data_IF_758124141352
#
_entry.id   IF_758124141352
#
_cell.length_a   1.000
_cell.length_b   1.000
_cell.length_c   1.000
_cell.angle_alpha   90.00
_cell.angle_beta   90.00
_cell.angle_gamma   90.00
#
_symmetry.space_group_name_H-M   'P 1'
#
loop_
_entity.id
_entity.type
_entity.pdbx_description
1 polymer ?
#
# COMPACT_ATOMS: atom_id res chain seq x y z
N UNK A 1 21.69 -8.43 -7.19
CA UNK A 1 21.04 -8.36 -6.20
C UNK A 1 19.63 -8.72 -6.39
N UNK A 2 18.93 -9.76 -4.84
CA UNK A 2 18.73 -10.74 -5.21
C UNK A 2 17.41 -9.88 -3.95
N UNK A 3 16.22 -9.98 -4.38
CA UNK A 3 14.80 -8.98 -3.60
C UNK A 3 13.54 -10.20 -3.35
N UNK A 4 13.60 -10.62 -2.09
CA UNK A 4 12.49 -11.01 -1.15
C UNK A 4 11.59 -10.07 -1.62
N UNK A 5 10.17 -10.22 -2.01
CA UNK A 5 9.16 -9.76 -1.35
C UNK A 5 8.03 -10.75 -0.83
N UNK A 6 7.51 -10.21 0.57
CA UNK A 6 6.73 -10.61 1.08
C UNK A 6 5.06 -10.28 0.60
N UNK A 7 4.45 -10.71 -0.14
CA UNK A 7 2.58 -10.41 -0.31
C UNK A 7 2.87 -9.44 -1.97
N UNK A 8 4.05 -10.44 -2.23
CA UNK A 8 4.60 -10.20 -3.79
C UNK A 8 3.41 -10.34 -4.56
N UNK A 9 2.36 -10.83 -4.59
CA UNK A 9 1.21 -11.33 -5.45
C UNK A 9 -0.17 -10.24 -5.00
N UNK A 10 0.07 -9.32 -3.80
CA UNK A 10 -0.50 -8.54 -3.49
C UNK A 10 -0.75 -7.06 -4.43
N UNK A 11 -1.86 -6.08 -4.28
CA UNK A 11 -1.87 -5.03 -5.31
C UNK A 11 -0.98 -4.40 -5.30
N UNK A 12 -0.09 -3.80 -4.53
CA UNK A 12 1.32 -3.07 -4.71
C UNK A 12 2.61 -3.97 -5.29
N UNK A 13 2.94 -5.05 -4.83
CA UNK A 13 3.96 -6.29 -4.68
C UNK A 13 3.53 -6.61 -6.08
N UNK A 14 2.73 -6.91 -6.87
CA UNK A 14 2.74 -7.77 -8.27
C UNK A 14 3.49 -6.23 -9.70
N UNK A 15 2.87 -5.04 -9.10
CA UNK A 15 3.76 -3.98 -9.95
C UNK A 15 5.50 -4.23 -9.37
N UNK A 16 5.65 -3.98 -7.87
CA UNK A 16 6.63 -3.95 -7.67
C UNK A 16 8.05 -4.73 -8.54
N UNK A 17 7.25 -6.09 -8.32
CA UNK A 17 8.04 -7.39 -8.91
C UNK A 17 8.23 -7.14 -10.18
N UNK A 18 7.48 -6.62 -11.00
CA UNK A 18 7.62 -6.43 -12.42
C UNK A 18 9.06 -5.07 -12.54
N UNK A 19 8.84 -4.42 -12.06
CA UNK A 19 9.90 -3.18 -11.53
C UNK A 19 11.41 -3.36 -11.24
N UNK A 20 10.80 -4.65 -10.46
CA UNK A 20 12.60 -5.22 -10.19
C UNK A 20 13.33 -6.40 -11.07
N UNK A 21 11.92 -7.25 -11.73
CA UNK A 21 12.86 -8.01 -12.95
C UNK A 21 12.92 -6.56 -13.87
N UNK A 22 12.14 -5.78 -14.38
CA UNK A 22 12.57 -4.99 -15.55
C UNK A 22 14.11 -4.42 -15.39
N UNK A 23 14.67 -4.11 -13.64
CA UNK A 23 15.74 -3.34 -13.33
C UNK A 23 16.61 -4.72 -13.37
N UNK A 24 16.56 -6.05 -13.85
CA UNK A 24 17.41 -7.37 -13.96
C UNK A 24 17.62 -7.81 -12.13
N UNK A 25 17.18 -7.49 -11.65
CA UNK A 25 17.15 -8.06 -10.08
C UNK A 25 16.45 -9.22 -10.06
N UNK A 26 17.03 -9.99 -9.27
CA UNK A 26 16.12 -11.86 -9.23
C UNK A 26 15.39 -11.44 -7.87
N UNK A 27 13.96 -11.88 -8.20
CA UNK A 27 12.90 -11.55 -7.28
C UNK A 27 12.72 -13.05 -7.00
N UNK A 28 12.71 -12.99 -5.48
CA UNK A 28 11.69 -13.94 -4.99
C UNK A 28 11.01 -13.78 -4.13
N UNK A 29 9.26 -14.42 -4.50
CA UNK A 29 7.96 -13.91 -3.93
C UNK A 29 7.40 -14.92 -2.98
N UNK A 30 7.38 -14.62 -1.67
CA UNK A 30 6.28 -15.43 -0.28
C UNK A 30 5.16 -14.60 -0.56
N UNK A 31 4.37 -15.48 -0.58
CA UNK A 31 2.78 -14.92 -0.87
C UNK A 31 2.30 -16.47 -0.98
N UNK A 32 0.65 -16.29 0.23
CA UNK A 32 -0.50 -17.22 0.55
C UNK A 32 -1.15 -17.26 -0.28
N UNK A 33 -1.27 -16.75 -1.38
CA UNK A 33 -2.76 -16.49 -2.43
C UNK A 33 -3.60 -16.48 -1.62
N UNK A 34 -4.09 -15.82 -0.84
CA UNK A 34 -5.34 -16.14 -0.16
C UNK A 34 -6.48 -15.40 -1.51
N UNK A 35 -6.22 -14.10 -1.86
CA UNK A 35 -7.01 -13.74 -2.91
C UNK A 35 -7.04 -14.54 -4.37
N UNK A 36 -8.00 -14.30 -4.70
CA UNK A 36 -8.46 -15.02 -6.31
C UNK A 36 -7.24 -14.32 -6.92
N UNK A 37 -7.12 -15.22 -8.24
CA UNK A 37 -6.70 -14.15 -9.05
C UNK A 37 -5.08 -14.74 -9.96
N UNK A 38 -4.44 -14.57 -10.76
CA UNK A 38 -3.24 -15.03 -10.98
C UNK A 38 -2.03 -14.17 -11.30
N UNK A 39 -2.07 -12.73 -10.97
CA UNK A 39 -1.18 -11.66 -10.72
C UNK A 39 0.45 -11.79 -11.53
N UNK A 40 0.67 -12.82 -10.73
CA UNK A 40 2.26 -12.96 -11.14
C UNK A 40 2.27 -14.01 -12.62
N UNK A 41 1.48 -14.82 -13.21
CA UNK A 41 1.07 -15.42 -14.21
C UNK A 41 2.01 -14.77 -15.19
N UNK A 42 1.86 -13.34 -15.77
CA UNK A 42 2.55 -12.81 -17.28
C UNK A 42 3.70 -12.99 -16.76
N UNK A 43 4.52 -12.71 -15.59
CA UNK A 43 5.76 -12.66 -15.16
C UNK A 43 6.67 -13.86 -15.10
N UNK A 44 6.05 -15.42 -15.16
CA UNK A 44 6.80 -16.48 -14.87
C UNK A 44 7.37 -16.99 -15.51
N UNK A 45 7.44 -16.20 -16.74
CA UNK A 45 8.09 -16.71 -17.90
C UNK A 45 9.98 -16.45 -17.58
N UNK A 46 9.98 -15.07 -16.86
CA UNK A 46 11.28 -14.69 -16.59
C UNK A 46 12.10 -15.81 -15.55
N UNK A 47 13.11 -16.11 -16.06
CA UNK A 47 13.82 -17.08 -14.81
C UNK A 47 14.42 -16.63 -13.86
N UNK A 48 14.68 -15.44 -13.29
CA UNK A 48 14.85 -14.58 -12.55
C UNK A 48 13.74 -14.51 -10.64
N UNK A 49 12.60 -15.09 -11.94
CA UNK A 49 11.15 -15.06 -11.03
C UNK A 49 11.32 -16.26 -10.29
N UNK A 50 11.41 -16.27 -9.02
CA UNK A 50 11.04 -17.32 -8.02
C UNK A 50 9.48 -17.32 -7.09
N UNK A 51 8.75 -18.37 -7.36
CA UNK A 51 7.66 -17.67 -6.37
C UNK A 51 7.69 -18.88 -5.40
N UNK A 52 7.38 -18.44 -3.95
CA UNK A 52 7.37 -19.63 -3.32
C UNK A 52 5.82 -19.12 -2.50
N UNK A 53 5.49 -20.55 -2.49
CA UNK A 53 3.84 -20.19 -1.50
C UNK A 53 3.75 -20.33 -0.27
N UNK A 54 3.69 -19.79 0.75
CA UNK A 54 3.85 -19.97 2.02
C UNK A 54 3.57 -18.75 2.82
N UNK A 55 3.20 -18.73 3.89
CA UNK A 55 2.52 -17.65 4.78
C UNK A 55 3.46 -17.01 5.72
N UNK A 56 3.57 -15.67 6.07
CA UNK A 56 4.51 -15.07 7.00
C UNK A 56 4.66 -15.58 8.57
N UNK A 57 3.36 -16.16 8.87
CA UNK A 57 3.41 -16.59 10.45
C UNK A 57 4.12 -17.87 10.01
N UNK A 58 4.52 -18.33 9.11
CA UNK A 58 5.29 -19.83 9.12
C UNK A 58 6.49 -19.24 9.28
N UNK A 59 7.78 -19.43 10.61
CA UNK A 59 8.93 -18.98 10.41
C UNK A 59 9.69 -19.93 9.24
N UNK A 60 9.64 -20.89 9.15
CA UNK A 60 9.98 -22.02 8.53
C UNK A 60 9.88 -21.43 7.14
N UNK A 61 8.71 -20.94 6.48
CA UNK A 61 8.85 -20.79 4.88
C UNK A 61 9.13 -19.12 4.90
N UNK A 62 9.41 -18.37 5.93
CA UNK A 62 9.93 -17.22 6.05
C UNK A 62 11.66 -17.17 6.06
N UNK A 63 12.15 -18.37 6.65
CA UNK A 63 13.34 -18.72 6.98
C UNK A 63 14.20 -18.73 5.72
N UNK A 64 13.52 -19.76 4.57
CA UNK A 64 14.07 -20.33 3.39
C UNK A 64 13.57 -19.15 2.45
N UNK A 65 12.62 -18.43 2.40
CA UNK A 65 12.39 -17.09 1.74
C UNK A 65 13.83 -16.04 1.90
N UNK A 66 14.12 -16.09 3.16
CA UNK A 66 15.04 -15.03 3.07
C UNK A 66 16.32 -15.45 2.50
N UNK A 67 16.78 -16.48 2.26
CA UNK A 67 18.02 -17.52 1.91
C UNK A 67 18.80 -17.06 1.03
N UNK A 68 19.53 -16.36 1.30
CA UNK A 68 20.35 -15.77 -0.10
C UNK A 68 19.71 -14.29 -0.71
N UNK A 69 18.86 -13.53 -0.04
CA UNK A 69 18.10 -12.44 -0.70
C UNK A 69 19.10 -11.35 0.51
N UNK A 70 19.01 -10.04 -0.35
CA UNK A 70 20.26 -8.97 -0.62
C UNK A 70 19.13 -8.07 0.41
N UNK A 71 18.10 -7.27 0.04
CA UNK A 71 17.19 -6.98 0.47
C UNK A 71 15.86 -7.59 0.61
N UNK A 72 15.06 -7.16 1.93
CA UNK A 72 13.68 -7.77 2.05
C UNK A 72 12.49 -6.34 1.69
N UNK A 73 11.66 -6.39 1.02
CA UNK A 73 10.40 -5.87 0.77
C UNK A 73 9.58 -6.15 1.44
N UNK A 74 9.10 -5.92 2.80
CA UNK A 74 8.11 -6.72 3.62
C UNK A 74 6.20 -6.11 3.41
N UNK A 75 6.03 -6.53 1.97
CA UNK A 75 4.21 -5.79 1.94
C UNK A 75 3.31 -6.91 2.66
N UNK A 76 3.25 -8.22 2.95
CA UNK A 76 2.62 -9.15 3.13
C UNK A 76 1.79 -8.30 4.61
N UNK A 77 0.46 -9.01 4.25
CA UNK A 77 -0.39 -7.92 5.53
C UNK A 77 -1.68 -7.99 5.35
N UNK A 78 -2.64 -7.82 6.23
CA UNK A 78 -3.82 -8.17 6.67
C UNK A 78 -4.22 -6.47 6.34
N UNK A 79 -4.99 -5.82 5.18
CA UNK A 79 -4.69 -4.53 4.69
C UNK A 79 -6.50 -3.57 4.49
N UNK A 80 -6.30 -2.63 5.56
CA UNK A 80 -7.70 -2.00 5.45
C UNK A 80 -8.28 -2.28 6.60
N UNK A 81 -8.83 -1.21 7.05
CA UNK A 81 -10.08 -1.13 8.21
C UNK A 81 -10.91 -2.46 8.60
N UNK A 82 -11.92 -2.49 7.34
CA UNK A 82 -12.75 -3.53 7.12
C UNK A 82 -12.08 -4.85 7.76
N UNK A 83 -11.35 -5.44 7.27
CA UNK A 83 -10.65 -6.73 6.89
C UNK A 83 -10.18 -7.00 8.31
N UNK A 84 -9.39 -5.71 8.85
CA UNK A 84 -8.82 -5.76 9.87
C UNK A 84 -9.61 -5.97 11.09
N UNK A 85 -10.72 -5.27 11.31
CA UNK A 85 -11.85 -5.33 11.81
C UNK A 85 -12.21 -6.58 11.95
N UNK A 86 -13.24 -7.24 11.36
CA UNK A 86 -13.46 -8.62 10.61
C UNK A 86 -12.55 -9.76 11.25
N UNK A 87 -11.57 -9.76 11.46
CA UNK A 87 -10.81 -10.67 12.24
C UNK A 87 -9.34 -9.56 12.40
N UNK A 88 -9.32 -9.84 14.22
CA UNK A 88 -8.28 -8.94 14.59
C UNK A 88 -7.14 -9.84 14.70
N UNK A 89 -7.41 -11.19 15.24
CA UNK A 89 -6.54 -12.07 15.84
C UNK A 89 -5.92 -12.23 14.48
N UNK A 90 -6.24 -12.49 13.35
CA UNK A 90 -5.84 -12.72 11.86
C UNK A 90 -4.70 -11.46 11.56
N UNK A 91 -5.13 -10.71 11.72
CA UNK A 91 -4.60 -9.26 11.29
C UNK A 91 -3.17 -8.46 12.42
N UNK A 92 -3.29 -9.31 13.57
CA UNK A 92 -2.00 -9.38 14.37
C UNK A 92 -0.88 -10.71 14.50
N UNK A 93 -1.76 -11.27 13.62
CA UNK A 93 -1.04 -12.56 13.67
C UNK A 93 -0.14 -12.42 12.16
N UNK A 94 -0.88 -11.71 11.69
CA UNK A 94 0.16 -11.56 9.70
C UNK A 94 1.09 -10.12 10.14
N UNK A 95 0.12 -9.61 10.59
CA UNK A 95 0.96 -7.93 10.54
C UNK A 95 2.11 -7.80 11.46
N UNK A 96 1.62 -8.11 12.61
CA UNK A 96 2.85 -8.36 13.99
C UNK A 96 3.64 -9.63 14.44
N UNK A 97 3.32 -10.87 13.92
CA UNK A 97 3.58 -11.99 14.08
C UNK A 97 4.43 -12.45 12.72
N UNK A 98 3.79 -11.46 11.74
CA UNK A 98 4.72 -12.37 10.42
C UNK A 98 6.09 -11.64 10.14
N UNK A 99 6.24 -9.89 10.27
CA UNK A 99 6.75 -9.04 10.92
C UNK A 99 8.22 -9.63 11.96
N UNK A 100 7.63 -9.80 12.94
CA UNK A 100 8.44 -10.88 13.95
C UNK A 100 9.36 -11.53 13.92
N UNK A 101 8.63 -12.69 12.94
CA UNK A 101 9.12 -14.15 12.28
C UNK A 101 10.22 -13.60 11.32
N UNK A 102 9.97 -12.45 10.79
CA UNK A 102 10.66 -11.95 9.53
C UNK A 102 11.72 -11.45 9.94
N UNK A 103 12.44 -10.29 10.95
CA UNK A 103 13.32 -9.39 11.50
C UNK A 103 13.92 -10.70 12.76
N UNK A 104 13.59 -11.48 13.32
CA UNK A 104 14.15 -12.75 14.10
C UNK A 104 14.98 -14.16 12.97
N UNK A 105 14.46 -13.90 11.99
CA UNK A 105 15.06 -14.81 11.34
C UNK A 105 16.14 -14.11 9.98
N UNK A 106 16.25 -12.72 10.02
CA UNK A 106 16.67 -12.07 8.88
C UNK A 106 18.24 -12.11 9.31
N UNK A 107 19.28 -12.00 8.29
CA UNK A 107 20.87 -11.48 8.65
C UNK A 107 20.87 -10.17 8.92
N UNK A 108 21.82 -9.63 9.39
CA UNK A 108 21.83 -7.86 9.70
C UNK A 108 22.37 -7.42 8.56
N UNK A 109 22.74 -8.10 8.26
CA UNK A 109 23.19 -7.39 6.19
C UNK A 109 22.17 -7.32 5.36
N UNK A 110 20.73 -7.89 5.85
CA UNK A 110 19.91 -8.07 4.32
C UNK A 110 19.09 -6.69 5.00
N UNK A 111 19.08 -5.72 4.09
CA UNK A 111 18.03 -4.32 4.07
C UNK A 111 16.22 -4.78 4.27
N UNK A 112 15.84 -4.18 5.50
CA UNK A 112 14.45 -4.17 5.35
C UNK A 112 14.14 -2.80 4.47
N UNK A 113 13.20 -2.90 3.40
CA UNK A 113 12.46 -1.74 3.14
C UNK A 113 10.44 -2.42 3.73
N UNK A 114 10.16 -1.22 4.47
CA UNK A 114 8.76 -2.03 5.06
C UNK A 114 7.99 -0.75 4.89
N UNK A 115 7.07 -1.13 4.30
CA UNK A 115 5.56 0.03 3.50
C UNK A 115 4.71 -0.36 4.98
N UNK A 116 4.75 0.64 5.92
CA UNK A 116 3.82 0.96 7.07
C UNK A 116 2.49 2.09 6.53
N UNK A 117 2.10 2.59 6.76
CA UNK A 117 0.51 3.22 6.75
C UNK A 117 1.12 4.90 7.29
N UNK A 118 0.39 5.85 6.35
CA UNK A 118 -0.12 7.44 6.75
C UNK A 118 -1.02 7.13 7.97
N UNK A 119 -1.99 5.90 8.19
CA UNK A 119 -3.09 5.67 9.04
C UNK A 119 -2.73 5.82 10.21
N UNK A 120 -1.63 5.88 11.16
CA UNK A 120 -1.05 5.63 11.89
C UNK A 120 -0.73 7.00 12.37
N UNK A 121 -0.62 8.01 11.57
CA UNK A 121 -1.57 9.56 12.20
C UNK A 121 -2.87 9.86 12.89
N UNK A 122 -3.89 9.10 12.79
CA UNK A 122 -5.48 8.99 13.01
C UNK A 122 -5.79 10.22 12.71
N UNK A 123 -6.01 11.16 13.44
CA UNK A 123 -6.75 12.67 13.16
C UNK A 123 -6.07 13.64 13.53
N UNK A 124 -5.99 14.26 12.59
CA UNK A 124 -5.18 15.54 13.34
C UNK A 124 -5.87 16.53 12.61
N UNK A 125 -6.56 17.34 13.33
CA UNK A 125 -7.15 18.98 13.31
C UNK A 125 -6.36 19.81 12.74
N UNK A 126 -5.16 20.28 13.03
CA UNK A 126 -4.29 21.76 12.53
C UNK A 126 -3.16 20.71 12.15
N UNK A 127 -2.20 21.69 11.11
CA UNK A 127 -1.34 21.53 10.89
C UNK A 127 -1.11 20.29 9.85
N UNK A 128 0.17 19.90 9.22
CA UNK A 128 0.45 18.47 8.42
C UNK A 128 1.72 17.78 9.48
N UNK A 129 0.92 16.27 8.96
CA UNK A 129 1.14 15.59 9.49
C UNK A 129 2.96 15.10 9.34
N UNK A 130 3.89 15.69 9.92
CA UNK A 130 5.28 15.04 9.74
C UNK A 130 5.80 13.76 10.46
N UNK A 131 6.90 13.42 9.82
CA UNK A 131 7.61 12.05 10.57
C UNK A 131 8.03 12.25 11.85
N UNK A 132 8.13 13.26 12.31
CA UNK A 132 8.65 13.56 14.05
C UNK A 132 7.33 13.30 14.60
N UNK A 133 6.04 13.74 14.02
CA UNK A 133 4.74 13.51 15.26
C UNK A 133 4.60 12.24 15.81
N UNK A 134 4.27 12.28 17.13
CA UNK A 134 3.66 10.83 17.71
C UNK A 134 2.24 10.08 16.77
N UNK A 135 2.61 9.46 16.36
CA UNK A 135 1.53 8.51 16.41
C UNK A 135 0.34 7.74 16.91
N UNK A 136 -1.18 8.32 16.32
CA UNK A 136 -2.26 8.26 17.28
C UNK A 136 -3.06 6.93 16.36
N UNK A 137 -2.38 6.00 16.24
CA UNK A 137 -3.65 5.67 14.93
C UNK A 137 -5.34 5.03 15.54
N UNK A 138 -6.12 5.34 15.24
CA UNK A 138 -7.32 5.24 15.52
C UNK A 138 -8.32 3.30 14.85
N UNK A 139 -7.73 2.99 13.90
CA UNK A 139 -7.81 1.60 13.77
C UNK A 139 -6.73 0.57 13.62
N UNK A 140 -7.75 -0.84 13.88
CA UNK A 140 -6.71 -1.41 14.36
C UNK A 140 -5.43 -2.19 13.52
N UNK A 141 -5.88 -1.85 12.15
CA UNK A 141 -4.80 -1.82 11.09
C UNK A 141 -3.82 -1.03 11.04
N UNK A 142 -4.14 0.35 11.72
CA UNK A 142 -2.79 1.67 11.84
C UNK A 142 -2.18 0.95 13.41
N UNK A 143 -2.37 0.66 13.98
CA UNK A 143 -1.99 -0.11 15.59
C UNK A 143 -1.28 -1.02 15.31
N UNK A 144 -1.44 -2.32 14.11
CA UNK A 144 -0.71 -3.22 14.31
C UNK A 144 0.37 -3.00 12.89
N UNK A 145 0.31 -1.80 11.91
CA UNK A 145 1.02 -0.86 10.83
C UNK A 145 2.69 -0.44 12.15
N UNK A 146 1.60 0.34 12.97
CA UNK A 146 2.58 0.77 13.56
C UNK A 146 3.65 0.22 14.95
N UNK A 147 2.86 -0.88 15.32
CA UNK A 147 3.99 -2.29 16.09
C UNK A 147 5.13 -2.63 15.14
N UNK A 148 4.25 -3.44 13.89
CA UNK A 148 5.40 -4.18 12.92
C UNK A 148 6.35 -2.61 12.10
N UNK A 149 6.24 -1.58 12.54
CA UNK A 149 6.35 -0.30 11.76
C UNK A 149 8.30 0.04 13.26
N UNK A 150 7.97 -0.10 14.46
CA UNK A 150 8.44 -0.48 15.67
C UNK A 150 9.38 -1.32 15.76
N UNK A 151 8.76 -2.43 15.41
CA UNK A 151 9.80 -3.86 15.41
C UNK A 151 10.93 -3.66 14.08
N UNK A 152 10.31 -3.38 13.35
CA UNK A 152 11.33 -2.90 11.93
C UNK A 152 12.59 -2.00 12.31
N UNK A 153 12.15 -0.79 12.96
CA UNK A 153 13.21 0.18 13.17
C UNK A 153 14.38 0.02 14.24
N UNK A 154 13.69 -0.82 15.55
CA UNK A 154 14.64 -1.68 16.43
C UNK A 154 15.60 -2.39 16.34
N UNK A 155 15.03 -3.34 15.03
CA UNK A 155 16.23 -4.21 14.13
C UNK A 155 17.15 -3.61 13.54
N UNK A 156 16.97 -2.47 13.29
CA UNK A 156 18.16 -1.62 12.36
C UNK A 156 17.88 -1.93 11.29
N UNK A 157 18.66 -1.38 10.02
CA UNK A 157 19.08 -1.56 8.60
C UNK A 157 17.94 -1.58 7.67
N UNK A 158 17.30 -0.98 7.97
CA UNK A 158 15.55 -0.84 7.51
C UNK A 158 15.20 0.73 7.21
N UNK A 159 14.65 0.29 6.39
CA UNK A 159 14.23 2.15 5.57
C UNK A 159 12.32 2.00 5.50
N UNK A 160 11.42 2.82 6.33
CA UNK A 160 10.96 2.85 6.81
C UNK A 160 9.80 3.50 5.52
N UNK A 161 8.79 3.38 4.99
CA UNK A 161 7.75 4.35 4.44
C UNK A 161 6.20 3.84 5.03
N UNK A 162 5.99 5.45 5.28
CA UNK A 162 4.49 5.81 5.36
C UNK A 162 3.78 5.79 4.38
N UNK A 163 3.36 5.24 3.13
CA UNK A 163 2.78 5.32 2.14
C UNK A 163 1.27 5.91 2.10
N UNK A 164 0.51 7.18 1.18
CA UNK A 164 -0.44 7.72 1.37
C UNK A 164 -1.20 6.31 0.67
N UNK A 165 -3.36 6.45 0.76
CA UNK A 165 -3.85 5.68 0.20
C UNK A 165 -3.51 5.33 -1.17
N UNK A 166 -3.22 4.34 -1.69
CA UNK A 166 -2.69 3.77 -2.66
C UNK A 166 -3.99 3.88 -3.48
N UNK A 167 -3.81 4.05 -5.33
CA UNK A 167 -4.68 4.11 -5.75
C UNK A 167 -4.25 4.13 -7.78
N UNK A 168 -4.99 3.68 -8.80
CA UNK A 168 -4.41 3.11 -9.91
C UNK A 168 -4.80 1.84 -10.32
N UNK A 169 -4.14 1.63 -11.25
CA UNK A 169 -4.39 -0.15 -11.62
C UNK A 169 -3.43 -0.74 -11.56
N UNK A 170 -3.92 -2.37 -11.21
CA UNK A 170 -2.40 -3.26 -10.83
C UNK A 170 -3.59 -4.34 -11.12
N UNK A 171 -3.08 -5.83 -11.24
CA UNK A 171 -2.72 -6.93 -11.56
C UNK A 171 -4.32 -7.72 -10.82
N UNK A 172 -3.47 -7.12 -9.51
CA UNK A 172 -4.20 -7.66 -8.43
C UNK A 172 -5.30 -6.58 -7.61
N UNK A 173 -6.36 -6.08 -8.50
CA UNK A 173 -7.39 -4.24 -7.91
C UNK A 173 -7.47 -4.96 -6.75
N UNK A 174 -7.81 -3.75 -6.24
CA UNK A 174 -8.44 -3.53 -4.93
C UNK A 174 -9.45 -2.23 -5.09
N UNK A 175 -11.04 -2.45 -4.78
CA UNK A 175 -11.77 -1.66 -5.16
C UNK A 175 -12.48 -1.15 -4.02
N UNK A 176 -11.78 -1.34 -2.69
CA UNK A 176 -11.89 -0.76 -1.47
C UNK A 176 -11.11 0.69 -0.99
N UNK A 177 -10.40 0.88 -1.69
CA UNK A 177 -9.42 1.84 -1.88
C UNK A 177 -10.64 3.33 -2.25
N UNK A 178 -10.60 4.63 -1.66
CA UNK A 178 -11.39 5.27 -1.59
C UNK A 178 -11.59 5.97 -3.50
N UNK A 179 -10.04 6.08 -4.08
CA UNK A 179 -10.41 6.62 -5.17
C UNK A 179 -10.87 5.62 -6.36
N UNK A 180 -10.01 3.88 -6.06
CA UNK A 180 -10.67 2.95 -7.02
C UNK A 180 -12.28 2.64 -6.77
N UNK A 181 -12.99 2.64 -5.81
CA UNK A 181 -13.97 2.83 -5.35
C UNK A 181 -14.89 3.73 -5.78
N UNK A 182 -14.75 5.21 -5.50
CA UNK A 182 -15.40 6.24 -6.43
C UNK A 182 -15.27 6.07 -8.01
N UNK A 183 -14.37 5.57 -8.83
CA UNK A 183 -14.03 5.48 -10.09
C UNK A 183 -14.77 4.04 -10.95
N UNK A 184 -15.02 2.72 -9.58
CA UNK A 184 -16.31 1.92 -10.19
C UNK A 184 -17.57 2.42 -10.07
N UNK A 185 -17.79 2.78 -8.90
CA UNK A 185 -19.22 3.72 -8.75
C UNK A 185 -19.46 4.54 -9.79
N UNK A 186 -18.60 5.53 -10.66
CA UNK A 186 -18.65 6.77 -11.78
C UNK A 186 -19.23 5.86 -12.65
N UNK A 187 -18.69 4.52 -13.08
CA UNK A 187 -18.52 3.87 -13.88
C UNK A 187 -19.70 2.65 -14.33
N UNK A 188 -19.63 2.04 -12.86
CA UNK A 188 -21.15 1.14 -13.24
C UNK A 188 -22.72 1.67 -12.78
N UNK A 189 -22.43 2.20 -11.93
CA UNK A 189 -23.57 2.68 -11.57
C UNK A 189 -24.16 4.42 -12.10
N UNK A 190 -23.27 5.44 -12.41
CA UNK A 190 -23.31 6.18 -13.19
C UNK A 190 -23.19 7.25 -11.92
N UNK A 191 -22.89 7.52 -10.86
CA UNK A 191 -22.86 8.45 -9.69
C UNK A 191 -21.92 8.03 -8.53
N UNK A 192 -21.52 9.11 -8.14
CA UNK A 192 -20.89 9.00 -6.22
C UNK A 192 -21.47 9.83 -5.42
N UNK A 193 -21.42 8.83 -4.39
CA UNK A 193 -22.27 9.77 -2.89
C UNK A 193 -20.81 9.90 -2.12
N UNK A 194 -20.98 10.82 -1.62
CA UNK A 194 -19.91 11.27 -0.57
C UNK A 194 -20.48 11.55 0.57
N UNK A 195 -20.08 10.63 1.46
CA UNK A 195 -20.04 10.90 2.89
C UNK A 195 -18.57 11.94 3.52
N UNK A 196 -18.91 12.95 4.40
CA UNK A 196 -17.62 13.96 5.28
C UNK A 196 -17.32 14.30 3.92
N UNK A 197 -17.65 14.74 3.29
CA UNK A 197 -16.46 15.39 1.97
C UNK A 197 -15.75 16.38 2.21
N UNK A 198 -15.51 16.73 2.86
CA UNK A 198 -14.34 17.91 3.80
C UNK A 198 -13.50 16.83 4.41
N UNK A 199 -13.05 15.53 5.00
CA UNK A 199 -12.43 14.79 5.44
C UNK A 199 -11.40 14.99 4.30
N UNK A 200 -10.04 15.01 4.60
CA UNK A 200 -8.69 14.86 3.76
C UNK A 200 -8.24 13.74 3.61
N UNK A 201 -7.63 13.28 3.13
CA UNK A 201 -6.64 12.07 2.04
C UNK A 201 -5.53 12.31 1.42
N UNK A 202 -4.58 11.93 1.75
CA UNK A 202 -3.11 11.67 1.04
C UNK A 202 -3.69 10.27 -0.29
N UNK A 203 -3.13 10.89 -1.13
CA UNK A 203 -2.82 9.66 -2.24
C UNK A 203 -1.63 9.25 -2.75
N UNK A 204 -1.46 8.37 -3.33
CA UNK A 204 -0.05 7.62 -4.05
C UNK A 204 -0.56 6.61 -5.19
N UNK A 205 -0.14 7.34 -6.08
CA UNK A 205 -0.31 6.28 -7.59
C UNK A 205 0.43 4.72 -7.47
N UNK A 206 -0.41 3.99 -7.41
CA UNK A 206 0.69 2.14 -7.21
C UNK A 206 1.76 2.47 -7.73
N UNK A 207 1.93 2.92 -8.68
CA UNK A 207 3.35 3.05 -9.73
C UNK A 207 4.43 3.53 -8.80
N UNK A 208 3.50 4.85 -8.55
CA UNK A 208 5.19 5.70 -8.03
C UNK A 208 5.07 4.94 -6.61
N UNK A 209 4.21 4.26 -5.69
CA UNK A 209 4.30 3.46 -4.86
C UNK A 209 5.96 2.57 -5.19
N UNK A 210 5.20 1.58 -5.97
CA UNK A 210 6.31 1.02 -6.67
C UNK A 210 8.21 1.57 -6.77
N UNK A 211 7.84 2.93 -7.27
CA UNK A 211 8.89 3.45 -7.63
C UNK A 211 9.85 3.81 -6.55
N UNK A 212 8.94 4.15 -5.45
CA UNK A 212 9.42 4.74 -4.08
C UNK A 212 10.01 4.04 -3.33
N UNK A 213 9.68 2.53 -3.36
CA UNK A 213 10.31 1.13 -2.73
C UNK A 213 12.05 0.76 -3.80
N UNK A 214 11.61 1.14 -5.15
CA UNK A 214 12.88 1.15 -5.67
C UNK A 214 14.25 2.45 -5.10
N UNK A 215 13.40 3.45 -5.50
CA UNK A 215 14.37 4.72 -4.88
C UNK A 215 14.80 4.26 -3.48
N UNK A 216 14.19 3.85 -2.24
CA UNK A 216 14.73 3.18 -1.39
C UNK A 216 15.66 2.62 -1.08
N UNK A 217 15.43 1.38 -2.22
CA UNK A 217 16.68 0.11 -2.47
C UNK A 217 18.02 1.14 -2.45
N UNK A 218 17.78 1.78 -3.88
CA UNK A 218 19.07 2.22 -4.45
C UNK A 218 19.23 3.84 -3.36
N UNK A 219 19.23 4.38 -2.17
CA UNK A 219 19.06 5.25 -1.95
C UNK A 219 19.57 4.59 0.13
N UNK A 220 19.70 3.37 0.07
CA UNK A 220 19.13 2.77 1.36
C UNK A 220 20.36 3.75 2.83
N UNK A 221 21.93 3.52 1.79
CA UNK A 221 22.54 3.99 2.97
C UNK A 221 22.56 5.42 3.30
N UNK A 222 21.88 6.17 2.93
CA UNK A 222 20.80 8.01 3.05
C UNK A 222 19.62 7.90 3.78
N UNK A 223 18.76 6.48 3.69
CA UNK A 223 17.49 6.38 4.22
C UNK A 223 17.33 5.30 5.42
N UNK A 224 18.31 4.76 5.73
CA UNK A 224 18.10 3.21 6.43
C UNK A 224 18.50 4.28 7.95
N UNK A 225 17.34 3.31 9.04
CA UNK A 225 16.97 3.56 10.01
C UNK A 225 15.94 4.72 10.15
N UNK A 226 15.06 5.39 9.22
CA UNK A 226 14.16 6.53 9.24
C UNK A 226 13.22 6.11 8.77
N UNK A 227 11.87 7.66 9.17
CA UNK A 227 10.54 6.74 8.57
C UNK A 227 10.40 7.86 7.75
N UNK A 228 9.69 7.84 6.25
CA UNK A 228 9.70 8.59 5.31
C UNK A 228 7.90 8.72 5.16
N UNK A 229 6.99 9.68 5.17
CA UNK A 229 6.33 9.65 4.42
C UNK A 229 6.01 9.96 2.70
N UNK A 230 4.99 9.04 2.35
CA UNK A 230 5.66 8.68 1.24
C UNK A 230 4.33 9.08 0.32
N UNK A 231 4.07 10.07 -0.92
CA UNK A 231 3.24 10.41 -1.32
C UNK A 231 3.19 11.97 -1.91
N UNK A 232 2.54 12.91 -2.31
CA UNK A 232 2.62 14.29 -2.74
C UNK A 232 1.90 15.60 -2.26
N UNK A 233 2.46 16.60 -2.00
CA UNK A 233 1.55 17.68 -1.72
C UNK A 233 -0.13 17.83 -2.31
N UNK A 234 0.46 17.46 -3.74
CA UNK A 234 -0.64 18.17 -4.96
C UNK A 234 -2.11 16.90 -4.38
N UNK A 235 -1.35 15.83 -3.61
CA UNK A 235 -2.61 14.29 -3.76
C UNK A 235 -2.53 14.43 -2.56
N UNK A 236 -2.73 15.79 -1.65
CA UNK A 236 -3.88 16.40 -0.46
C UNK A 236 -4.64 16.79 -0.77
N UNK A 237 -5.32 15.48 -1.07
CA UNK A 237 -7.21 15.80 -1.37
C UNK A 237 -8.50 15.79 -0.47
N UNK A 238 -9.21 16.93 -0.43
CA UNK A 238 -10.42 16.38 0.35
C UNK A 238 -11.11 15.34 -0.16
N UNK A 239 -11.73 14.38 0.09
CA UNK A 239 -13.02 13.72 -0.25
C UNK A 239 -13.94 14.08 -0.99
N UNK A 240 -13.97 15.36 -1.17
CA UNK A 240 -15.34 16.21 -1.99
C UNK A 240 -14.32 16.63 -3.24
N UNK A 241 -13.17 17.08 -3.24
CA UNK A 241 -12.11 17.94 -4.07
C UNK A 241 -12.28 16.18 -5.08
N UNK A 242 -11.75 15.27 -4.64
CA UNK A 242 -11.28 13.55 -5.01
C UNK A 242 -13.13 13.42 -5.89
N UNK A 243 -13.89 13.07 -5.44
CA UNK A 243 -14.94 13.16 -6.32
C UNK A 243 -15.51 14.00 -7.10
N UNK A 244 -15.26 15.27 -6.79
CA UNK A 244 -15.57 16.43 -8.01
C UNK A 244 -15.09 16.03 -8.91
N UNK A 245 -13.39 15.57 -8.98
CA UNK A 245 -12.66 15.89 -10.19
C UNK A 245 -13.05 14.55 -10.66
N UNK A 246 -13.48 13.04 -10.41
CA UNK A 246 -13.71 12.06 -10.95
C UNK A 246 -15.23 11.98 -11.85
N UNK A 247 -16.01 13.00 -11.54
CA UNK A 247 -16.88 13.24 -11.54
C UNK A 247 -17.32 14.05 -12.77
N UNK A 248 -16.52 15.32 -12.74
CA UNK A 248 -16.56 16.31 -14.03
C UNK A 248 -15.65 15.45 -15.19
N UNK A 249 -15.08 14.65 -15.14
CA UNK A 249 -14.36 13.71 -15.76
C UNK A 249 -14.85 12.90 -16.39
N UNK A 250 -15.98 12.16 -15.82
CA UNK A 250 -16.28 11.06 -16.47
C UNK A 250 -18.09 11.48 -16.77
N UNK A 251 -18.37 12.43 -16.53
CA UNK A 251 -19.72 12.91 -16.70
C UNK A 251 -20.61 12.22 -15.85
N UNK A 252 -20.62 11.74 -14.42
CA UNK A 252 -21.56 11.38 -13.84
C UNK A 252 -22.22 12.05 -12.75
N UNK A 253 -22.86 11.49 -11.75
CA UNK A 253 -23.38 12.44 -10.71
C UNK A 253 -22.76 12.39 -9.67
N UNK A 254 -22.51 13.64 -9.11
CA UNK A 254 -21.80 13.53 -7.74
C UNK A 254 -23.40 14.24 -6.70
N UNK A 255 -23.50 13.16 -5.66
CA UNK A 255 -23.92 13.25 -4.50
C UNK A 255 -23.05 13.99 -3.49
N UNK A 256 -23.36 14.98 -2.62
CA UNK A 256 -23.32 14.67 -0.73
C UNK A 256 -24.22 14.77 -0.50
N UNK A 257 -23.76 13.46 1.03
CA UNK A 257 -24.75 13.11 1.70
C UNK A 257 -24.29 13.43 2.95
N UNK A 258 -25.49 14.37 3.41
CA UNK A 258 -25.31 14.96 5.14
C UNK A 258 -25.87 13.64 5.83
N UNK A 259 -26.88 12.75 5.68
CA UNK A 259 -27.37 11.48 6.05
C UNK A 259 -26.22 10.07 6.07
N UNK A 260 -25.62 9.59 7.45
CA UNK A 260 -24.74 8.58 7.15
C UNK A 260 -23.68 9.52 7.76
N UNK A 261 -22.27 8.28 8.17
CA UNK A 261 -21.21 8.83 8.32
C UNK A 261 -20.25 7.54 7.89
N UNK A 262 -19.01 8.28 7.22
CA UNK A 262 -17.82 7.25 6.80
C UNK A 262 -17.17 6.66 7.99
N UNK A 263 -17.03 5.28 8.57
CA UNK A 263 -16.76 4.50 9.17
C UNK A 263 -15.24 5.18 9.12
N UNK A 264 -14.24 5.25 8.45
CA UNK A 264 -13.06 5.49 8.69
C UNK A 264 -12.92 6.86 8.41
N UNK A 265 -12.58 7.63 10.45
CA UNK A 265 -12.60 8.96 10.93
C UNK A 265 -11.32 9.85 10.74
N UNK A 266 -10.42 9.05 10.01
CA UNK A 266 -8.95 9.67 9.54
C UNK A 266 -9.25 10.65 8.96
N UNK A 267 -8.94 11.70 9.24
CA UNK A 267 -9.08 13.36 8.66
C UNK A 267 -7.25 13.81 9.23
N UNK A 268 -6.88 14.44 7.94
CA UNK A 268 -5.20 14.55 7.99
C UNK A 268 -4.62 15.22 6.64
N UNK A 269 -3.83 16.21 6.58
CA UNK A 269 -2.90 16.41 5.57
C UNK A 269 -1.44 15.92 5.96
N UNK A 270 -0.54 16.22 5.11
CA UNK A 270 0.78 15.20 5.63
C UNK A 270 1.75 16.02 4.40
N UNK A 271 3.12 15.99 5.58
CA UNK A 271 4.21 16.94 4.82
C UNK A 271 4.96 15.36 4.48
N UNK A 272 5.38 15.88 3.01
CA UNK A 272 6.23 14.93 2.35
C UNK A 272 7.33 15.40 2.21
N UNK A 273 7.79 16.68 2.49
CA UNK A 273 9.34 17.42 2.40
C UNK A 273 10.61 16.43 2.10
N UNK A 274 10.25 15.52 3.31
CA UNK A 274 11.70 14.91 4.02
C UNK A 274 11.97 14.00 2.81
N UNK A 275 11.27 13.17 2.06
CA UNK A 275 11.72 12.21 1.32
C UNK A 275 11.67 12.62 -0.19
N UNK A 276 11.09 14.29 -0.40
CA UNK A 276 11.66 14.83 -1.58
C UNK A 276 12.69 15.27 -1.75
N UNK A 277 13.47 15.98 -0.44
CA UNK A 277 14.82 16.36 -0.02
C UNK A 277 15.19 15.26 -0.37
N UNK A 278 15.59 14.00 -0.41
CA UNK A 278 16.31 13.14 -1.34
C UNK A 278 16.33 13.05 -2.38
N UNK A 279 15.41 13.55 -3.22
CA UNK A 279 15.33 13.99 -4.93
C UNK A 279 14.03 12.47 -5.26
N UNK A 280 13.45 12.27 -4.10
CA UNK A 280 11.88 11.30 -5.08
C UNK A 280 10.93 12.58 -5.12
N UNK A 281 10.32 11.91 -6.51
CA UNK A 281 8.84 12.78 -6.76
C UNK A 281 8.01 12.00 -7.45
N UNK A 282 6.62 11.92 -7.27
CA UNK A 282 6.14 11.34 -8.19
C UNK A 282 5.66 11.90 -8.85
N UNK A 283 4.83 10.86 -9.80
CA UNK A 283 5.48 11.31 -11.66
C UNK A 283 3.27 11.25 -12.02
N UNK A 284 2.86 10.52 -11.22
CA UNK A 284 1.30 10.02 -11.30
C UNK A 284 0.48 11.01 -11.15
N UNK A 285 -0.61 11.52 -11.68
CA UNK A 285 -1.32 12.49 -11.26
C UNK A 285 -2.72 11.78 -11.06
N UNK A 286 -3.89 12.53 -10.33
CA UNK A 286 -5.15 11.81 -10.27
C UNK A 286 -5.69 11.64 -11.83
N UNK A 287 -5.70 12.57 -12.42
CA UNK A 287 -6.01 12.62 -13.82
C UNK A 287 -5.61 11.24 -14.37
N UNK A 288 -4.06 11.35 -14.46
CA UNK A 288 -3.17 9.81 -14.96
C UNK A 288 -4.46 8.52 -14.36
N UNK A 289 -4.47 8.46 -12.99
CA UNK A 289 -5.45 6.92 -12.55
C UNK A 289 -6.55 7.10 -13.17
N UNK A 290 -7.42 8.78 -13.31
CA UNK A 290 -8.49 8.55 -14.00
C UNK A 290 -8.89 7.69 -14.81
N UNK A 291 -8.15 8.28 -15.78
CA UNK A 291 -7.75 7.87 -17.38
C UNK A 291 -7.78 6.22 -17.37
N UNK A 292 -6.65 6.17 -16.58
CA UNK A 292 -6.00 4.75 -16.52
C UNK A 292 -6.84 3.34 -16.22
N UNK A 293 -7.89 3.74 -14.92
CA UNK A 293 -8.97 3.21 -14.21
C UNK A 293 -10.59 3.20 -15.53
N UNK A 294 -10.53 4.03 -15.67
CA UNK A 294 -11.40 4.10 -16.92
C UNK A 294 -11.33 2.92 -18.29
N UNK A 295 -9.96 3.06 -18.59
CA UNK A 295 -10.13 1.74 -19.69
C UNK A 295 -9.89 0.99 -18.66
N UNK A 296 -8.95 0.30 -17.65
CA UNK A 296 -8.61 -1.06 -17.39
C UNK A 296 -10.46 -1.50 -16.60
N UNK A 297 -11.03 -1.03 -16.27
CA UNK A 297 -12.59 -1.47 -15.89
C UNK A 297 -12.97 -1.71 -16.89
N UNK A 298 -13.22 -1.40 -17.89
CA UNK A 298 -13.59 -1.77 -19.18
C UNK A 298 -13.33 -3.09 -19.14
N UNK A 299 -12.25 -4.11 -19.12
CA UNK A 299 -11.87 -4.96 -19.56
C UNK A 299 -11.29 -6.52 -18.40
N UNK A 300 -11.85 -5.56 -17.13
CA UNK A 300 -11.64 -6.36 -16.03
C UNK A 300 -12.96 -6.88 -15.86
N UNK A 301 -13.09 -8.02 -15.02
CA UNK A 301 -13.94 -8.73 -14.69
C UNK A 301 -14.35 -9.03 -13.59
N UNK A 302 -15.06 -8.24 -12.62
CA UNK A 302 -14.64 -8.78 -11.31
C UNK A 302 -15.91 -8.89 -10.24
N UNK A 303 -15.87 -10.77 -9.88
CA UNK A 303 -16.53 -11.50 -9.80
C UNK A 303 -17.33 -10.55 -8.21
N UNK A 304 -16.71 -10.16 -7.31
CA UNK A 304 -17.07 -9.39 -6.35
C UNK A 304 -16.27 -8.20 -5.74
N UNK A 305 -16.64 -7.31 -6.35
CA UNK A 305 -15.35 -5.56 -6.89
C UNK A 305 -15.62 -5.53 -5.00
N UNK A 306 -15.94 -5.89 -3.92
CA UNK A 306 -16.02 -5.08 -2.59
C UNK A 306 -15.71 -5.66 -1.89
N UNK A 307 -14.33 -6.94 -2.23
CA UNK A 307 -14.42 -8.23 -1.56
C UNK A 307 -13.17 -8.68 -0.68
N UNK A 308 -12.46 -7.28 -0.57
CA UNK A 308 -11.28 -7.36 0.29
C UNK A 308 -11.08 -7.43 1.54
N UNK A 309 -11.93 -7.02 2.34
CA UNK A 309 -12.77 -7.83 3.71
C UNK A 309 -12.89 -9.58 3.60
N UNK A 310 -13.66 -9.93 2.16
CA UNK A 310 -14.12 -11.36 2.41
C UNK A 310 -13.13 -12.59 2.52
N UNK A 311 -12.01 -11.88 1.65
CA UNK A 311 -11.04 -12.96 1.51
C UNK A 311 -9.74 -13.56 2.68
N UNK A 312 -9.73 -12.29 3.48
CA UNK A 312 -9.54 -12.81 5.05
C UNK A 312 -10.23 -13.58 6.14
#
# INVERSE_FOLDING_TARGET
>A
MRVLVTGGAGYVGCVLVQGLLARGCEVRVLDSLRKPGAPLVPLLANPKLEFQRGDVRDRRAVEEALRGADVVVHLAAVVGYPACERDPWLAREVNVGGTLNLTAARSPGQLIVFPSSLSNYGSVKDGLCTEEMEPQPLTLYGATKLEAERLVLEEGNAVVLRPATAFGLSPQLRLDLLFNNFMFLALNEGAIVVYQPHFWRAFIHVRDFARAILFAIDNAERMRDQVYNLGAEALNLTKGELAARIAERLGCRLQISEDGEDPDKRNYRVDFSKLEALGFRTQETINDGIEEMARGLQVISLPNPYSNASYY
#
